data_IF_749397774498
#
_entry.id   IF_749397774498
#
_cell.length_a   1.000
_cell.length_b   1.000
_cell.length_c   1.000
_cell.angle_alpha   90.00
_cell.angle_beta   90.00
_cell.angle_gamma   90.00
#
_symmetry.space_group_name_H-M   'P 1'
#
loop_
_entity.id
_entity.type
_entity.pdbx_description
1 polymer ?
#
# COMPACT_ATOMS: atom_id res chain seq x y z
N UNK A 1 8.67 12.78 15.94
CA UNK A 1 9.29 11.52 16.08
C UNK A 1 8.35 10.17 16.72
N UNK A 2 9.16 10.77 17.98
CA UNK A 2 8.19 9.47 19.22
C UNK A 2 6.79 9.14 19.27
N UNK A 3 6.14 10.16 19.06
CA UNK A 3 4.49 9.89 18.63
C UNK A 3 4.23 8.81 18.07
N UNK A 4 4.60 8.96 16.57
CA UNK A 4 4.37 8.32 15.82
C UNK A 4 4.66 6.64 15.20
N UNK A 5 5.83 6.72 16.30
CA UNK A 5 6.02 5.01 16.67
C UNK A 5 5.48 4.22 17.40
N UNK A 6 4.73 5.33 18.15
CA UNK A 6 3.70 4.79 19.89
C UNK A 6 2.46 4.07 18.99
N UNK A 7 1.77 5.60 17.80
CA UNK A 7 0.48 4.91 17.30
C UNK A 7 0.89 3.96 16.59
N UNK A 8 2.10 3.71 15.42
CA UNK A 8 2.13 2.43 14.59
C UNK A 8 2.50 1.19 15.56
N UNK A 9 2.54 1.09 16.34
CA UNK A 9 3.22 -0.44 17.87
C UNK A 9 1.51 -0.29 18.02
N UNK A 10 0.33 0.55 18.50
CA UNK A 10 -0.45 0.37 18.58
C UNK A 10 -1.50 -0.20 17.46
N UNK A 11 -1.07 0.43 16.48
CA UNK A 11 -2.19 -0.21 14.89
C UNK A 11 -0.91 -1.59 15.07
N UNK A 12 -0.42 -1.97 14.92
CA UNK A 12 -0.07 -3.32 14.69
C UNK A 12 -0.68 -4.44 15.61
N UNK A 13 -0.91 -3.87 16.89
CA UNK A 13 -1.30 -4.71 18.60
C UNK A 13 -2.70 -4.87 17.72
N UNK A 14 -3.55 -3.76 17.07
CA UNK A 14 -5.09 -3.88 16.77
C UNK A 14 -5.33 -4.95 15.58
N UNK A 15 -4.31 -5.05 14.65
CA UNK A 15 -4.37 -6.06 13.24
C UNK A 15 -3.87 -7.10 13.54
N UNK A 16 -3.25 -7.68 14.85
CA UNK A 16 -2.88 -8.81 15.29
C UNK A 16 -4.20 -9.47 15.93
N UNK A 17 -4.68 -8.48 16.81
CA UNK A 17 -6.16 -8.69 17.60
C UNK A 17 -7.02 -9.17 16.61
N UNK A 18 -7.31 -8.64 15.44
CA UNK A 18 -8.33 -8.82 14.58
C UNK A 18 -8.00 -9.89 14.05
N UNK A 19 -6.91 -10.32 13.84
CA UNK A 19 -6.64 -11.29 13.06
C UNK A 19 -6.01 -12.21 14.25
N UNK A 20 -6.59 -12.45 15.46
CA UNK A 20 -6.11 -13.73 16.37
C UNK A 20 -6.96 -14.51 16.33
N UNK A 21 -7.80 -15.12 15.83
CA UNK A 21 -8.22 -16.44 15.40
C UNK A 21 -7.85 -17.05 14.05
N UNK A 22 -6.62 -16.44 13.06
CA UNK A 22 -6.03 -17.02 12.46
C UNK A 22 -5.20 -18.56 12.95
N UNK A 23 -5.12 -19.37 12.66
CA UNK A 23 -4.25 -20.88 13.07
C UNK A 23 -2.58 -20.73 13.61
N UNK A 24 -2.40 -19.53 12.63
CA UNK A 24 -0.73 -19.11 12.99
C UNK A 24 -0.65 -18.29 14.04
N UNK A 25 -1.37 -17.14 13.86
CA UNK A 25 -1.57 -16.54 15.36
C UNK A 25 -1.38 -17.01 16.70
N UNK A 26 -2.92 -17.70 16.64
CA UNK A 26 -3.09 -18.73 17.47
C UNK A 26 -1.53 -20.01 18.30
N UNK A 27 -1.03 -20.48 16.77
CA UNK A 27 0.18 -20.89 16.89
C UNK A 27 1.58 -19.98 17.68
N UNK A 28 1.37 -19.08 17.37
CA UNK A 28 2.80 -18.27 18.21
C UNK A 28 2.25 -17.74 19.51
N UNK A 29 1.05 -17.49 19.59
CA UNK A 29 0.77 -17.01 20.85
C UNK A 29 0.70 -18.22 21.88
N UNK A 30 0.30 -19.60 21.53
CA UNK A 30 -0.07 -20.42 22.50
C UNK A 30 1.38 -21.24 22.70
N UNK A 31 2.07 -21.05 21.94
CA UNK A 31 3.90 -22.14 21.71
C UNK A 31 4.73 -21.30 22.18
N UNK A 32 4.75 -20.19 22.12
CA UNK A 32 6.31 -19.14 22.21
C UNK A 32 5.86 -17.98 23.46
N UNK A 33 6.93 -18.10 24.27
CA UNK A 33 7.40 -17.28 25.35
C UNK A 33 7.20 -16.29 24.99
N UNK A 34 6.07 -15.04 26.11
CA UNK A 34 5.73 -14.36 25.55
C UNK A 34 4.51 -13.73 24.35
N UNK A 35 4.11 -14.75 23.86
CA UNK A 35 2.95 -14.94 22.54
C UNK A 35 3.16 -13.63 21.57
N UNK A 36 4.97 -13.56 21.40
CA UNK A 36 5.20 -12.23 20.66
C UNK A 36 5.49 -12.85 18.82
N UNK A 37 4.23 -12.25 17.98
CA UNK A 37 4.77 -12.58 16.42
C UNK A 37 5.87 -12.39 16.27
N UNK A 38 6.99 -13.14 15.37
CA UNK A 38 8.16 -12.31 14.54
C UNK A 38 7.39 -11.99 13.70
N UNK A 39 8.11 -10.67 12.79
CA UNK A 39 8.26 -9.86 11.68
C UNK A 39 7.73 -10.20 10.90
N UNK A 40 8.57 -11.70 10.26
CA UNK A 40 7.72 -12.47 8.82
C UNK A 40 6.32 -12.71 9.40
N UNK A 41 5.71 -12.83 10.53
CA UNK A 41 4.55 -13.69 10.93
C UNK A 41 3.47 -12.54 10.84
N UNK A 42 4.24 -11.64 11.43
CA UNK A 42 3.60 -9.76 11.39
C UNK A 42 3.10 -9.29 9.97
N UNK A 43 3.29 -9.62 9.20
CA UNK A 43 3.62 -8.81 7.69
C UNK A 43 2.50 -9.87 6.69
N UNK A 44 2.17 -10.61 7.37
CA UNK A 44 1.06 -11.73 6.86
C UNK A 44 -0.57 -11.46 7.36
N UNK A 45 -0.24 -10.49 8.34
CA UNK A 45 -1.40 -9.72 9.22
C UNK A 45 -1.80 -8.98 8.82
N UNK A 46 -0.70 -7.94 8.25
CA UNK A 46 -0.73 -6.33 7.59
C UNK A 46 -1.81 -6.18 6.63
N UNK A 47 -2.88 -5.27 7.04
CA UNK A 47 -3.70 -4.65 6.29
C UNK A 47 -2.96 -3.64 5.21
N UNK A 48 -2.92 -3.41 3.83
CA UNK A 48 -2.20 -3.24 2.89
C UNK A 48 -2.04 -1.12 3.72
N UNK A 49 -2.78 -0.91 4.34
CA UNK A 49 -2.35 0.26 5.27
C UNK A 49 -1.47 0.66 6.03
N UNK A 50 -1.57 -0.99 6.94
CA UNK A 50 -0.32 -1.06 7.85
C UNK A 50 0.94 -1.17 7.58
N UNK A 51 0.95 -1.83 6.39
CA UNK A 51 2.06 -1.92 5.24
C UNK A 51 2.38 -0.60 5.13
N UNK A 52 2.02 0.14 4.70
CA UNK A 52 1.93 1.37 4.08
C UNK A 52 3.07 2.09 4.85
N UNK A 53 1.98 2.12 5.69
CA UNK A 53 2.82 2.89 7.20
C UNK A 53 3.97 2.30 8.08
N UNK A 54 4.27 0.76 7.54
CA UNK A 54 5.43 -0.27 8.07
C UNK A 54 6.51 0.87 7.14
N UNK A 55 6.49 0.71 6.05
CA UNK A 55 7.78 1.28 4.99
C UNK A 55 7.44 2.66 5.32
N UNK A 56 6.77 3.19 5.52
CA UNK A 56 7.09 4.76 6.03
C UNK A 56 7.91 5.05 6.81
N UNK A 57 7.63 4.10 8.35
CA UNK A 57 8.36 4.29 9.35
C UNK A 57 9.70 3.71 9.05
N UNK A 58 10.01 3.16 8.20
CA UNK A 58 11.75 2.39 7.94
C UNK A 58 12.64 3.38 8.06
N UNK A 59 13.97 3.02 8.62
CA UNK A 59 14.63 3.99 7.98
C UNK A 59 15.47 3.78 6.67
N UNK A 60 15.61 5.35 6.26
CA UNK A 60 16.01 5.62 4.58
C UNK A 60 16.55 4.73 4.18
N UNK A 61 17.81 4.21 4.49
CA UNK A 61 18.80 3.26 3.93
C UNK A 61 17.82 1.93 3.94
N UNK A 62 16.72 1.72 4.50
CA UNK A 62 16.31 0.14 3.97
C UNK A 62 15.02 0.51 3.55
N UNK A 63 14.10 1.83 3.17
CA UNK A 63 13.49 2.06 2.06
C UNK A 63 14.29 2.03 1.18
N UNK A 64 15.41 2.41 0.85
CA UNK A 64 16.02 2.39 -0.67
C UNK A 64 16.11 1.23 -1.17
N UNK A 65 16.61 0.36 -0.47
CA UNK A 65 16.91 -0.93 -1.03
C UNK A 65 15.23 -1.72 -1.35
N UNK A 66 14.55 -1.69 -0.50
CA UNK A 66 12.97 -2.29 -1.17
C UNK A 66 12.42 -1.52 -2.27
N UNK A 67 12.62 0.15 -2.59
CA UNK A 67 12.56 0.48 -3.58
C UNK A 67 13.23 0.25 -4.97
N UNK A 68 14.47 0.24 -4.51
CA UNK A 68 15.32 -0.22 -5.68
C UNK A 68 14.88 -1.99 -6.18
N UNK A 69 14.39 -2.56 -5.41
CA UNK A 69 13.67 -3.78 -5.58
C UNK A 69 12.54 -3.65 -6.91
N UNK A 70 11.88 -2.79 -6.71
CA UNK A 70 11.07 -1.93 -7.62
C UNK A 70 11.42 -1.07 -9.09
N UNK A 71 13.00 -0.73 -9.11
CA UNK A 71 13.49 0.15 -9.78
C UNK A 71 12.44 1.58 -9.59
N UNK A 72 12.26 1.70 -8.58
CA UNK A 72 11.43 3.04 -7.99
C UNK A 72 12.17 3.73 -7.33
N UNK A 73 12.45 5.14 -7.10
CA UNK A 73 12.81 5.72 -5.87
C UNK A 73 11.87 5.93 -4.73
N UNK A 74 12.70 5.88 -3.79
CA UNK A 74 12.37 5.68 -2.53
C UNK A 74 10.82 6.32 -1.65
N UNK A 75 10.92 7.61 -2.10
CA UNK A 75 10.38 8.60 -1.70
C UNK A 75 9.05 8.68 -2.78
N UNK A 76 8.90 7.73 -3.73
CA UNK A 76 8.04 7.85 -4.66
C UNK A 76 7.29 6.97 -4.39
N UNK A 77 8.04 5.68 -4.01
CA UNK A 77 7.50 4.27 -3.50
C UNK A 77 6.74 4.42 -2.12
N UNK A 78 7.35 5.33 -1.42
CA UNK A 78 6.36 6.15 -0.28
C UNK A 78 5.07 6.40 -0.37
N UNK A 79 5.36 7.63 -1.13
CA UNK A 79 4.12 8.29 -1.59
C UNK A 79 2.91 7.20 -2.60
N UNK A 80 3.45 6.40 -3.04
CA UNK A 80 2.60 5.83 -4.24
C UNK A 80 2.30 4.93 -3.08
N UNK A 81 2.49 3.65 -2.21
CA UNK A 81 1.84 3.12 -1.27
C UNK A 81 0.87 3.83 -0.45
N UNK A 82 0.99 4.87 0.09
CA UNK A 82 0.13 5.93 0.85
C UNK A 82 -1.53 6.05 -0.25
N UNK A 83 -1.01 6.48 -1.36
CA UNK A 83 -2.01 6.99 -2.39
C UNK A 83 -3.13 5.35 -2.57
N UNK A 84 -2.47 4.67 -3.03
CA UNK A 84 -2.98 3.35 -3.52
C UNK A 84 -3.46 2.64 -2.47
N UNK A 85 -3.27 2.64 -1.23
CA UNK A 85 -3.73 2.16 0.21
C UNK A 85 -5.22 3.07 0.70
N UNK A 86 -5.28 3.90 0.12
CA UNK A 86 -6.14 4.70 0.51
C UNK A 86 -7.60 4.97 -0.21
N UNK A 87 -7.08 4.74 -1.54
CA UNK A 87 -7.77 4.34 -2.86
C UNK A 87 -8.48 2.90 -2.43
N UNK A 88 -7.31 1.86 -2.68
CA UNK A 88 -8.30 1.24 -1.88
C UNK A 88 -9.25 0.52 -0.90
N UNK A 89 -8.79 1.03 0.16
CA UNK A 89 -10.19 1.77 0.98
C UNK A 89 -10.78 2.13 0.62
N UNK A 90 -11.30 3.55 -0.20
CA UNK A 90 -12.42 3.82 -0.97
C UNK A 90 -13.36 2.71 -1.67
N UNK A 91 -12.54 1.94 -2.39
CA UNK A 91 -13.16 0.81 -3.15
C UNK A 91 -13.51 -0.22 -1.95
N UNK A 92 -13.22 -0.55 -1.25
CA UNK A 92 -13.55 -1.63 -0.07
C UNK A 92 -14.86 -1.11 0.74
N UNK A 93 -15.09 0.41 0.73
CA UNK A 93 -16.32 0.97 1.40
C UNK A 93 -16.90 1.36 0.35
N UNK A 94 -16.99 1.06 -1.03
CA UNK A 94 -18.12 1.25 -2.18
C UNK A 94 -17.83 2.89 -2.46
N UNK A 95 -16.68 3.14 -1.91
CA UNK A 95 -17.04 5.02 -2.29
C UNK A 95 -16.64 4.96 -4.33
N UNK A 96 -17.21 6.08 -4.58
CA UNK A 96 -17.36 6.45 -5.75
C UNK A 96 -15.52 7.20 -6.13
N UNK A 97 -15.15 6.49 -7.15
CA UNK A 97 -13.80 6.68 -7.62
C UNK A 97 -13.71 7.73 -9.02
N UNK A 98 -14.83 7.24 -9.97
CA UNK A 98 -15.01 8.50 -11.07
C UNK A 98 -15.16 9.78 -10.65
N UNK A 99 -14.41 10.17 -11.93
CA UNK A 99 -14.56 11.84 -11.18
C UNK A 99 -14.22 12.37 -9.67
N UNK A 100 -13.52 11.55 -8.86
CA UNK A 100 -13.35 12.11 -7.86
C UNK A 100 -11.99 13.21 -7.63
N UNK A 101 -11.92 13.64 -6.52
CA UNK A 101 -10.89 14.26 -6.30
C UNK A 101 -10.11 13.89 -5.38
N UNK A 102 -8.90 12.98 -5.14
CA UNK A 102 -8.47 12.45 -4.31
C UNK A 102 -7.99 13.28 -3.56
N UNK A 103 -7.76 12.73 -1.82
CA UNK A 103 -7.06 13.72 -0.86
C UNK A 103 -5.79 13.19 -0.68
N UNK A 104 -5.22 11.91 -0.80
CA UNK A 104 -4.38 11.27 -0.55
C UNK A 104 -3.69 11.44 -2.10
N UNK A 105 -2.85 12.39 -2.41
CA UNK A 105 -2.13 12.23 -4.07
C UNK A 105 -0.77 11.64 -4.23
N UNK A 106 -0.24 10.99 -5.21
CA UNK A 106 0.60 10.03 -4.89
C UNK A 106 1.96 11.14 -5.68
N UNK A 107 3.07 11.45 -5.79
CA UNK A 107 3.74 11.74 -6.46
C UNK A 107 4.15 11.47 -7.82
N UNK A 108 3.61 12.27 -9.11
CA UNK A 108 3.74 11.62 -10.15
C UNK A 108 5.69 12.23 -10.53
N UNK A 109 6.06 11.31 -11.46
CA UNK A 109 7.00 11.93 -12.63
C UNK A 109 6.87 12.90 -13.23
N UNK A 110 7.84 13.76 -13.85
CA UNK A 110 7.85 14.88 -14.30
C UNK A 110 7.21 14.71 -15.63
N UNK A 111 7.28 13.82 -16.23
CA UNK A 111 6.65 13.25 -17.89
C UNK A 111 5.26 13.41 -17.39
N UNK A 112 5.08 12.59 -16.72
CA UNK A 112 2.95 12.89 -17.13
C UNK A 112 2.52 13.78 -15.93
N UNK A 113 3.17 14.96 -15.22
CA UNK A 113 2.90 16.18 -15.13
C UNK A 113 3.02 17.01 -16.11
N UNK A 114 4.21 16.81 -17.07
CA UNK A 114 4.47 17.90 -18.55
C UNK A 114 3.26 17.40 -19.47
N UNK A 115 3.15 16.12 -18.92
CA UNK A 115 1.52 15.69 -20.33
C UNK A 115 0.05 16.09 -19.85
N UNK A 116 0.15 17.26 -18.54
CA UNK A 116 -1.02 17.38 -18.34
C UNK A 116 -1.68 16.55 -17.09
N UNK A 117 -1.16 15.33 -16.95
CA UNK A 117 -1.81 14.22 -15.77
C UNK A 117 -2.16 14.70 -14.77
N UNK A 118 -2.90 15.02 -13.64
CA UNK A 118 -3.53 15.10 -12.46
C UNK A 118 -2.48 14.39 -11.64
N UNK A 119 -2.44 15.17 -10.18
CA UNK A 119 -2.17 13.59 -9.12
C UNK A 119 -3.29 13.04 -8.04
N UNK A 120 -4.26 14.55 -8.46
CA UNK A 120 -5.41 14.25 -7.55
C UNK A 120 -6.72 13.25 -8.14
N UNK A 121 -6.49 12.91 -9.28
CA UNK A 121 -7.80 11.56 -9.84
C UNK A 121 -7.23 10.46 -10.09
N UNK A 122 -8.31 9.61 -10.43
CA UNK A 122 -7.51 8.13 -10.35
C UNK A 122 -6.38 7.50 -11.20
N UNK A 123 -6.74 8.41 -12.43
CA UNK A 123 -5.53 7.92 -13.66
C UNK A 123 -3.87 8.12 -12.65
N UNK A 124 -3.74 9.04 -12.10
CA UNK A 124 -2.72 9.31 -11.63
C UNK A 124 -2.25 8.35 -10.56
N UNK A 125 -2.83 7.88 -9.77
CA UNK A 125 -2.65 6.22 -9.14
C UNK A 125 -2.71 5.49 -9.60
N UNK A 126 -2.82 5.19 -11.07
CA UNK A 126 -3.45 3.60 -11.90
C UNK A 126 -1.88 3.91 -12.17
N UNK A 127 -1.25 5.33 -13.24
CA UNK A 127 0.05 5.07 -13.63
C UNK A 127 1.41 4.71 -12.27
N UNK A 128 1.37 5.39 -11.18
CA UNK A 128 1.61 5.10 -10.28
C UNK A 128 2.04 2.96 -9.75
N UNK A 129 0.32 2.74 -10.05
CA UNK A 129 0.29 1.24 -9.62
C UNK A 129 0.79 0.12 -10.72
N UNK A 130 0.73 0.85 -12.58
CA UNK A 130 1.86 0.59 -13.56
C UNK A 130 3.08 -0.19 -13.04
N UNK A 131 4.28 0.90 -12.59
CA UNK A 131 5.30 1.00 -11.99
C UNK A 131 4.98 -0.01 -10.96
N UNK A 132 4.43 -0.17 -10.28
CA UNK A 132 4.71 -1.26 -9.02
C UNK A 132 4.27 -2.49 -9.35
N UNK A 133 3.60 -3.08 -10.59
CA UNK A 133 3.40 -3.92 -11.32
C UNK A 133 4.23 -4.57 -12.18
N UNK A 134 5.58 -4.82 -12.13
CA UNK A 134 6.33 -5.48 -12.53
C UNK A 134 6.02 -6.30 -13.69
N UNK A 135 5.33 -6.93 -13.86
CA UNK A 135 4.66 -8.03 -14.56
C UNK A 135 3.42 -7.24 -15.42
N UNK A 136 4.01 -7.25 -16.71
CA UNK A 136 3.57 -6.36 -18.03
C UNK A 136 1.75 -7.27 -18.53
N UNK A 137 1.86 -9.00 -17.89
CA UNK A 137 0.96 -9.47 -18.28
C UNK A 137 -0.27 -9.16 -17.13
N UNK A 138 0.06 -8.67 -16.08
CA UNK A 138 -0.57 -8.43 -14.87
C UNK A 138 -1.37 -6.90 -15.24
N UNK A 139 -0.04 -5.97 -15.67
CA UNK A 139 -0.65 -4.80 -16.18
C UNK A 139 -1.68 -4.77 -17.42
N UNK A 140 -1.48 -5.41 -18.48
CA UNK A 140 -2.57 -5.63 -19.61
C UNK A 140 -3.54 -6.60 -18.99
N UNK A 141 -4.11 -7.24 -18.23
CA UNK A 141 -5.10 -7.86 -17.87
C UNK A 141 -5.83 -6.99 -17.00
N UNK A 142 -5.30 -6.09 -16.38
CA UNK A 142 -6.25 -4.79 -15.59
C UNK A 142 -6.76 -4.04 -16.73
N UNK A 143 -5.73 -4.07 -17.61
CA UNK A 143 -6.30 -2.63 -18.58
C UNK A 143 -7.73 -3.21 -19.32
N UNK A 144 -7.53 -4.22 -19.76
CA UNK A 144 -8.52 -5.49 -20.88
C UNK A 144 -10.04 -5.11 -19.62
N UNK A 145 -9.47 -5.71 -18.20
CA UNK A 145 -10.67 -5.50 -17.84
C UNK A 145 -11.53 -4.00 -17.29
N UNK A 146 -10.69 -2.72 -17.17
CA UNK A 146 -11.23 -1.79 -17.42
C UNK A 146 -11.55 -1.07 -18.83
N UNK A 147 -11.17 -2.01 -19.72
CA UNK A 147 -11.74 -1.89 -21.26
C UNK A 147 -13.41 -2.06 -21.10
N UNK A 148 -13.81 -3.06 -20.54
CA UNK A 148 -14.48 -3.63 -20.93
C UNK A 148 -15.55 -3.36 -20.05
N UNK A 149 -15.26 -2.24 -18.87
CA UNK A 149 -16.25 -1.94 -18.37
C UNK A 149 -16.65 -0.76 -18.70
N UNK A 150 -16.04 0.17 -19.67
CA UNK A 150 -16.18 1.44 -21.01
C UNK A 150 -17.04 0.86 -21.69
N UNK A 151 -17.10 -0.38 -22.39
CA UNK A 151 -17.75 -0.59 -23.37
C UNK A 151 -19.13 -0.86 -23.18
N UNK A 152 -19.96 -0.34 -22.07
CA UNK A 152 -21.12 -1.36 -21.63
C UNK A 152 -21.81 0.58 -21.38
#
# INVERSE_FOLDING_TARGET
>A
MKNNHKTFIEDIKEEVGRNSKAPFVRNFRDNYEGGELPIYALVEVFSFGTLSKFYKNMKNVDKKVVAKSFGIGYTYLESWLESISYDRNICAHYGRLYNAKLSKTPMLYKEYSEAGIGNNRILGVLLCLKHILKNDNHWNMFVDKIEILFDK
#
